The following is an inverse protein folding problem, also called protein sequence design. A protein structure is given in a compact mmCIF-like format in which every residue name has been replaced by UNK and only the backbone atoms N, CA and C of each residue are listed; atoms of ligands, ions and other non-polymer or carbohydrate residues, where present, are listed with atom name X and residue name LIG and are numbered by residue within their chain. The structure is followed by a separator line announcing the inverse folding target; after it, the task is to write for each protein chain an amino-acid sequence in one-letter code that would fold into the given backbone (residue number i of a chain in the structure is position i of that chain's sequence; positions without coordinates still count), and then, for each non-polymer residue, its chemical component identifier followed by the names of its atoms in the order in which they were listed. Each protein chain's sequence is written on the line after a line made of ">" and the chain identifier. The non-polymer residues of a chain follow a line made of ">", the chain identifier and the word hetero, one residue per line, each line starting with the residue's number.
data_IF_130188028939
#
_entry.id   IF_130188028939
#
_cell.length_a   1.000
_cell.length_b   1.000
_cell.length_c   1.000
_cell.angle_alpha   90.00
_cell.angle_beta   90.00
_cell.angle_gamma   90.00
#
_symmetry.space_group_name_H-M   'P 1'
#
loop_
_entity.id
_entity.type
_entity.pdbx_description
1 polymer ?
#
# COMPACT_ATOMS: atom_id res chain seq x y z
N UNK A 1 -1.53 -4.71 -3.58
CA UNK A 1 -0.83 -5.22 -2.87
C UNK A 1 -1.16 -6.48 -2.82
N UNK A 2 -0.94 -7.66 -3.34
CA UNK A 2 -0.71 -9.16 -3.10
C UNK A 2 0.04 -9.56 -2.06
N UNK A 3 -0.71 -11.07 -1.48
CA UNK A 3 0.08 -11.25 -0.10
C UNK A 3 1.56 -11.62 -0.53
N UNK A 4 2.41 -11.88 -1.92
CA UNK A 4 3.16 -11.88 -1.81
C UNK A 4 4.07 -11.09 -2.08
N UNK A 5 3.61 -9.75 -2.43
CA UNK A 5 4.10 -7.94 -2.72
C UNK A 5 4.54 -7.77 -1.06
N UNK A 6 3.46 -8.11 -0.63
CA UNK A 6 3.35 -7.25 0.91
C UNK A 6 4.72 -8.49 2.14
N UNK A 7 4.67 -9.57 1.98
CA UNK A 7 5.58 -10.87 2.64
C UNK A 7 6.72 -10.51 2.14
N UNK A 8 6.78 -10.08 0.79
CA UNK A 8 8.52 -10.15 0.26
C UNK A 8 8.86 -8.57 1.18
N UNK A 9 8.06 -7.21 1.05
CA UNK A 9 8.53 -5.97 1.37
C UNK A 9 8.20 -6.22 3.23
N UNK A 10 7.75 -7.22 3.57
CA UNK A 10 7.70 -7.25 5.23
C UNK A 10 9.47 -7.78 5.70
N UNK A 11 9.85 -8.71 4.37
CA UNK A 11 11.11 -9.43 4.96
C UNK A 11 12.26 -8.93 4.82
N UNK A 12 12.01 -7.27 3.45
CA UNK A 12 13.18 -6.70 3.25
C UNK A 12 12.76 -5.45 4.44
N UNK A 13 11.78 -5.03 5.12
CA UNK A 13 12.20 -4.00 6.63
C UNK A 13 12.33 -4.59 7.72
N UNK A 14 12.02 -5.80 7.99
CA UNK A 14 12.74 -6.90 9.04
C UNK A 14 14.05 -6.79 8.66
N UNK A 15 14.33 -7.44 7.85
CA UNK A 15 15.99 -7.52 7.77
C UNK A 15 16.84 -6.17 7.57
N UNK A 16 16.45 -4.79 7.47
CA UNK A 16 17.02 -4.09 6.81
C UNK A 16 17.13 -3.20 8.79
N UNK A 17 16.01 -3.39 9.26
CA UNK A 17 15.96 -3.12 10.75
C UNK A 17 16.92 -3.63 11.17
N UNK A 18 16.71 -5.02 11.26
CA UNK A 18 17.57 -5.84 12.15
C UNK A 18 19.54 -6.06 11.50
N UNK A 19 19.09 -5.73 10.68
CA UNK A 19 20.46 -5.27 10.19
C UNK A 19 21.30 -4.17 10.56
N UNK A 20 20.56 -2.78 10.66
CA UNK A 20 21.20 -1.49 10.66
C UNK A 20 20.92 -1.15 12.76
N UNK A 21 19.28 -1.46 13.10
CA UNK A 21 19.30 -0.70 14.64
C UNK A 21 19.98 -1.61 15.31
N UNK A 22 20.55 -3.06 15.40
CA UNK A 22 20.85 -3.84 16.48
C UNK A 22 22.47 -4.31 15.68
N UNK A 23 23.15 -3.83 15.71
CA UNK A 23 24.30 -3.48 15.39
C UNK A 23 24.90 -3.19 16.77
N UNK A 24 26.22 -3.88 16.90
CA UNK A 24 27.14 -3.55 18.38
C UNK A 24 28.79 -3.11 17.53
N UNK A 25 28.85 -2.25 18.19
CA UNK A 25 29.58 -1.04 17.98
C UNK A 25 30.35 -0.60 16.63
N UNK A 26 28.75 -0.28 16.19
CA UNK A 26 28.75 0.53 14.97
C UNK A 26 28.65 -0.70 13.48
N UNK A 27 29.13 -1.92 13.86
CA UNK A 27 29.31 -2.62 12.72
C UNK A 27 27.62 -3.38 12.40
N UNK A 28 27.13 -3.56 11.28
CA UNK A 28 26.23 -4.39 10.68
C UNK A 28 26.13 -5.37 11.22
N UNK A 29 24.73 -5.75 12.37
CA UNK A 29 24.07 -7.14 12.17
C UNK A 29 24.70 -8.07 11.69
N UNK A 30 25.58 -9.16 11.94
CA UNK A 30 25.71 -10.31 10.92
C UNK A 30 24.32 -11.11 10.80
N UNK A 31 24.57 -12.02 9.64
CA UNK A 31 23.07 -12.81 9.18
C UNK A 31 22.97 -14.19 10.11
N UNK A 32 23.32 -14.67 10.78
CA UNK A 32 23.24 -15.25 11.57
C UNK A 32 21.80 -14.79 12.96
N UNK A 33 22.73 -13.40 13.67
CA UNK A 33 22.06 -12.74 14.76
C UNK A 33 20.89 -12.37 13.49
N UNK A 34 20.79 -11.90 12.73
CA UNK A 34 19.54 -10.98 11.89
C UNK A 34 18.42 -12.31 11.77
N UNK A 35 18.79 -13.38 11.23
CA UNK A 35 18.10 -14.65 11.15
C UNK A 35 17.51 -14.74 12.76
N UNK A 36 18.27 -14.88 13.85
CA UNK A 36 17.77 -15.18 15.45
C UNK A 36 16.57 -13.82 15.65
N UNK A 37 16.77 -12.63 15.01
CA UNK A 37 16.52 -11.22 15.67
C UNK A 37 14.47 -11.68 15.10
N UNK A 38 14.35 -11.85 13.66
CA UNK A 38 13.82 -11.75 12.60
C UNK A 38 12.68 -13.33 12.37
N UNK A 39 13.59 -14.37 12.60
CA UNK A 39 12.68 -15.49 12.43
C UNK A 39 13.17 -16.18 10.93
N UNK A 40 13.71 -15.30 10.31
CA UNK A 40 13.84 -15.10 8.72
C UNK A 40 15.22 -16.55 8.63
N UNK A 41 14.97 -17.04 7.53
CA UNK A 41 16.55 -18.06 7.00
C UNK A 41 17.47 -17.31 7.04
N UNK A 42 18.69 -17.79 7.35
CA UNK A 42 19.60 -17.26 6.87
C UNK A 42 20.10 -17.19 5.47
N UNK A 43 19.19 -17.95 4.62
CA UNK A 43 19.63 -18.02 2.91
C UNK A 43 18.47 -16.86 2.16
N UNK A 44 17.30 -16.78 3.03
CA UNK A 44 16.50 -15.48 3.23
C UNK A 44 17.07 -14.29 3.56
N UNK A 45 17.50 -14.14 4.86
CA UNK A 45 18.26 -12.53 5.19
C UNK A 45 19.46 -12.60 4.30
N UNK A 46 20.16 -13.14 3.34
CA UNK A 46 21.27 -13.20 2.74
C UNK A 46 20.77 -12.33 1.13
N UNK A 47 19.75 -12.87 0.49
CA UNK A 47 18.56 -12.79 -0.74
C UNK A 47 18.54 -11.13 0.07
N UNK A 48 17.62 -11.15 0.63
CA UNK A 48 17.09 -9.39 0.84
C UNK A 48 18.16 -8.60 1.28
N UNK A 49 19.57 -8.72 1.94
CA UNK A 49 20.70 -7.80 1.81
C UNK A 49 20.84 -7.20 0.76
N UNK A 50 21.14 -9.00 -0.14
CA UNK A 50 22.02 -8.51 -1.72
C UNK A 50 20.78 -7.69 -2.18
N UNK A 51 19.67 -7.91 -2.16
CA UNK A 51 18.41 -6.83 -3.12
C UNK A 51 18.45 -5.58 -2.59
N UNK A 52 18.58 -5.40 -1.35
CA UNK A 52 18.68 -4.03 -0.64
C UNK A 52 20.05 -3.30 -0.78
N UNK A 53 21.16 -4.15 -1.32
CA UNK A 53 22.29 -3.27 -2.05
C UNK A 53 21.85 -2.66 -3.18
N UNK A 54 21.31 -3.79 -4.04
CA UNK A 54 21.50 -3.64 -5.44
C UNK A 54 20.09 -2.29 -5.88
N UNK A 55 19.60 -2.03 -4.87
CA UNK A 55 18.41 -0.82 -4.98
C UNK A 55 18.35 0.24 -4.83
N UNK A 56 18.76 1.53 -5.24
CA UNK A 56 18.77 3.09 -4.80
C UNK A 56 17.36 3.31 -5.83
N UNK A 57 16.61 2.51 -6.02
CA UNK A 57 15.31 2.30 -6.49
C UNK A 57 14.61 1.18 -6.00
N UNK A 58 12.95 1.91 -6.08
CA UNK A 58 12.42 0.40 -5.59
C UNK A 58 11.61 0.60 -7.01
N UNK A 59 12.20 -1.08 -6.91
CA UNK A 59 12.35 -1.82 -8.25
C UNK A 59 10.67 -2.66 -8.75
N UNK A 60 9.59 -1.87 -9.67
CA UNK A 60 8.34 -1.85 -9.55
C UNK A 60 8.10 -3.46 -9.49
N UNK A 61 7.13 -3.23 -8.43
CA UNK A 61 6.52 -4.58 -8.53
C UNK A 61 6.62 -5.80 -8.75
N UNK A 62 7.12 -6.61 -8.48
CA UNK A 62 6.93 -8.11 -9.29
C UNK A 62 5.31 -8.45 -9.86
N UNK A 63 5.18 -7.79 -11.09
CA UNK A 63 3.95 -7.66 -11.32
C UNK A 63 2.86 -8.82 -11.53
N UNK A 64 1.27 -8.89 -10.55
CA UNK A 64 0.59 -9.81 -10.72
C UNK A 64 0.50 -9.97 -12.06
N UNK A 65 0.11 -11.04 -12.28
CA UNK A 65 -0.63 -11.55 -13.70
C UNK A 65 -1.40 -10.71 -14.57
N UNK A 66 -2.28 -9.72 -13.88
CA UNK A 66 -2.76 -8.99 -14.23
C UNK A 66 -2.29 -7.89 -14.80
N UNK A 67 -1.17 -7.57 -13.74
CA UNK A 67 0.18 -6.63 -14.72
C UNK A 67 0.66 -6.96 -15.58
N UNK A 68 1.10 -7.88 -15.61
CA UNK A 68 1.89 -8.49 -16.43
C UNK A 68 1.29 -8.79 -18.57
N UNK A 69 -0.08 -8.70 -17.95
CA UNK A 69 -0.92 -9.22 -19.14
C UNK A 69 -1.03 -7.61 -19.47
N UNK A 70 -1.30 -6.51 -18.80
CA UNK A 70 -1.71 -5.05 -19.11
C UNK A 70 0.05 -4.63 -19.77
N UNK A 71 1.25 -5.31 -19.23
CA UNK A 71 2.04 -4.39 -19.57
C UNK A 71 2.84 -4.93 -20.66
N UNK A 72 2.44 -6.57 -21.26
CA UNK A 72 2.56 -7.07 -22.74
C UNK A 72 1.47 -6.10 -23.80
N UNK A 73 0.16 -6.22 -23.44
CA UNK A 73 -0.30 -5.55 -24.07
C UNK A 73 0.40 -4.25 -24.84
N UNK A 74 0.64 -3.49 -23.84
CA UNK A 74 1.53 -2.21 -23.84
C UNK A 74 2.71 -2.36 -24.30
N UNK A 75 3.36 -3.13 -24.36
CA UNK A 75 5.17 -3.43 -25.26
C UNK A 75 4.90 -4.36 -26.22
N UNK A 76 4.37 -4.76 -26.20
CA UNK A 76 4.58 -6.42 -27.66
C UNK A 76 3.80 -5.55 -28.87
N UNK A 77 5.13 -5.67 -29.64
CA UNK A 77 4.49 -5.10 -31.36
C UNK A 77 3.29 -6.15 -31.76
N UNK A 78 2.92 -7.27 -31.06
CA UNK A 78 1.98 -8.07 -31.77
C UNK A 78 0.39 -7.54 -31.05
N UNK A 79 0.42 -6.97 -30.57
CA UNK A 79 -0.76 -6.39 -29.46
C UNK A 79 -0.97 -4.81 -29.67
N UNK A 80 -0.06 -4.17 -30.03
CA UNK A 80 0.06 -2.47 -29.97
C UNK A 80 -0.09 -2.17 -31.58
N UNK A 81 -0.34 -1.08 -32.19
CA UNK A 81 -0.51 -0.43 -33.46
C UNK A 81 0.66 -0.02 -33.54
N UNK A 82 0.90 0.78 -35.06
CA UNK A 82 2.01 1.34 -35.67
C UNK A 82 2.30 2.33 -34.87
N UNK A 83 1.75 3.57 -33.41
CA UNK A 83 2.16 4.23 -33.12
C UNK A 83 2.85 3.78 -31.37
N UNK A 84 2.49 2.10 -31.24
CA UNK A 84 2.84 1.55 -29.94
C UNK A 84 1.62 2.00 -29.04
N UNK A 85 0.48 2.18 -29.63
CA UNK A 85 -0.51 1.99 -28.42
C UNK A 85 -1.68 0.55 -28.63
N UNK A 86 -1.54 0.02 -27.63
CA UNK A 86 -2.87 -0.83 -27.23
C UNK A 86 -3.25 -1.27 -28.09
N UNK A 87 -4.02 -1.97 -29.04
CA UNK A 87 -4.68 -2.43 -29.88
C UNK A 87 -6.30 -2.49 -29.29
N UNK A 88 -7.15 -2.68 -29.80
CA UNK A 88 -8.53 -3.03 -29.14
C UNK A 88 -8.26 -4.54 -30.07
N UNK A 89 -8.64 -5.54 -28.75
CA UNK A 89 -8.91 -6.33 -29.13
C UNK A 89 -10.26 -7.24 -29.11
N UNK A 90 -10.54 -8.26 -30.56
CA UNK A 90 -11.53 -9.21 -30.15
C UNK A 90 -11.14 -10.10 -28.61
N UNK A 91 -12.42 -10.72 -28.32
CA UNK A 91 -11.76 -11.53 -27.07
C UNK A 91 -11.78 -13.00 -27.79
N UNK A 92 -12.35 -13.05 -28.99
CA UNK A 92 -11.72 -14.89 -29.59
C UNK A 92 -11.53 -14.28 -31.32
N UNK A 93 -11.16 -15.60 -32.16
CA UNK A 93 -11.27 -15.37 -33.69
C UNK A 93 -9.63 -15.17 -34.41
N UNK A 94 -9.82 -14.06 -34.69
CA UNK A 94 -8.14 -14.46 -35.82
C UNK A 94 -7.27 -13.58 -34.99
N UNK A 95 -6.23 -14.45 -35.13
CA UNK A 95 -4.77 -12.59 -34.44
C UNK A 95 -5.04 -11.51 -34.53
N UNK A 96 -4.41 -10.63 -34.27
CA UNK A 96 -4.60 -10.89 -32.62
C UNK A 96 -5.79 -10.61 -31.90
N UNK A 97 -5.81 -11.54 -30.49
CA UNK A 97 -7.08 -11.75 -29.87
C UNK A 97 -6.64 -11.57 -28.22
N UNK A 98 -7.62 -10.99 -27.21
CA UNK A 98 -7.09 -10.89 -25.88
C UNK A 98 -7.66 -12.41 -25.42
N UNK A 99 -8.16 -13.77 -25.93
CA UNK A 99 -7.38 -14.83 -25.64
C UNK A 99 -5.86 -15.15 -25.59
N UNK A 100 -5.53 -14.84 -26.90
CA UNK A 100 -3.88 -15.12 -28.07
C UNK A 100 -2.72 -14.17 -26.47
N UNK A 101 -3.49 -13.00 -26.12
CA UNK A 101 -2.48 -12.24 -25.25
C UNK A 101 -2.66 -13.08 -23.94
N UNK A 102 -3.85 -13.45 -23.71
CA UNK A 102 -4.02 -14.36 -21.97
C UNK A 102 -3.27 -15.20 -22.06
N UNK A 103 -3.19 -15.86 -23.40
CA UNK A 103 -2.46 -17.45 -23.58
C UNK A 103 -0.65 -16.91 -23.57
N UNK A 104 -0.49 -15.90 -24.08
CA UNK A 104 0.77 -15.62 -23.78
C UNK A 104 1.26 -14.69 -22.35
N UNK A 105 0.13 -14.17 -21.52
CA UNK A 105 1.05 -13.22 -20.56
C UNK A 105 0.29 -13.35 -19.03
N UNK A 106 -1.51 -13.96 -19.20
CA UNK A 106 -2.28 -14.43 -17.87
C UNK A 106 -1.98 -14.91 -16.97
N UNK A 107 -1.27 -15.84 -17.28
CA UNK A 107 -0.51 -16.82 -15.93
C UNK A 107 -1.83 -17.87 -15.54
N UNK A 108 -1.74 -18.48 -14.59
CA UNK A 108 -2.92 -19.66 -14.03
C UNK A 108 -4.22 -19.41 -13.38
N UNK A 109 -4.29 -18.15 -13.85
CA UNK A 109 -5.64 -17.59 -13.15
C UNK A 109 -6.85 -18.05 -14.53
N UNK A 110 -7.82 -18.60 -14.41
CA UNK A 110 -8.68 -18.41 -15.53
C UNK A 110 -9.31 -17.08 -16.37
N UNK A 111 -9.36 -17.37 -17.80
CA UNK A 111 -9.07 -16.47 -18.15
C UNK A 111 -10.66 -15.22 -18.15
N UNK A 112 -11.65 -15.75 -18.06
CA UNK A 112 -12.51 -15.44 -17.64
C UNK A 112 -12.59 -14.38 -16.43
N UNK A 113 -12.33 -15.02 -15.29
CA UNK A 113 -11.74 -14.48 -14.04
C UNK A 113 -10.95 -13.26 -14.32
N UNK A 114 -9.73 -13.52 -14.91
CA UNK A 114 -9.03 -12.28 -15.06
C UNK A 114 -9.40 -11.00 -15.98
N UNK A 115 -10.30 -11.47 -17.10
CA UNK A 115 -11.42 -10.39 -17.64
C UNK A 115 -12.26 -9.54 -16.45
N UNK A 116 -12.94 -10.36 -15.83
CA UNK A 116 -13.69 -9.53 -14.76
C UNK A 116 -12.83 -8.56 -14.16
N UNK A 117 -12.02 -9.03 -13.63
CA UNK A 117 -11.30 -8.94 -12.38
C UNK A 117 -10.20 -7.16 -13.16
N UNK A 118 -9.62 -7.36 -13.88
CA UNK A 118 -9.20 -6.31 -14.75
C UNK A 118 -10.34 -4.93 -15.22
N UNK A 119 -11.93 -5.85 -15.60
CA UNK A 119 -12.83 -4.89 -16.02
C UNK A 119 -13.53 -4.03 -14.35
N UNK A 120 -13.90 -4.83 -13.70
CA UNK A 120 -14.42 -4.36 -12.00
C UNK A 120 -13.07 -3.60 -11.47
N UNK A 121 -11.94 -3.91 -11.93
CA UNK A 121 -10.64 -2.38 -11.57
C UNK A 121 -10.53 -1.63 -12.23
N UNK A 122 -11.33 -1.01 -13.60
CA UNK A 122 -11.40 -0.47 -14.49
C UNK A 122 -10.41 -0.36 -15.56
N UNK A 123 -9.48 -1.36 -15.35
CA UNK A 123 -8.10 -1.34 -16.51
C UNK A 123 -8.44 -1.62 -17.50
N UNK A 124 -9.53 -2.43 -17.67
CA UNK A 124 -10.31 -2.83 -19.32
C UNK A 124 -11.56 -1.95 -19.39
N UNK A 125 -11.84 -1.83 -20.58
CA UNK A 125 -13.28 -1.85 -20.79
C UNK A 125 -13.86 -2.94 -22.02
N UNK A 126 -14.96 -3.05 -22.15
CA UNK A 126 -15.62 -3.73 -23.43
C UNK A 126 -16.61 -2.61 -23.81
N UNK A 127 -16.17 -3.09 -25.35
CA UNK A 127 -17.46 -2.21 -26.34
C UNK A 127 -18.46 -2.92 -26.49
N UNK A 128 -19.45 -2.21 -27.77
CA UNK A 128 -21.01 -2.41 -27.99
C UNK A 128 -20.47 -4.10 -29.16
N UNK A 129 -19.04 -4.35 -29.29
CA UNK A 129 -19.26 -5.23 -29.87
C UNK A 129 -18.35 -6.22 -29.60
N UNK A 130 -18.28 -6.01 -27.98
CA UNK A 130 -17.51 -7.44 -27.48
C UNK A 130 -15.83 -7.13 -26.82
N UNK A 131 -15.49 -6.12 -28.00
CA UNK A 131 -14.22 -6.20 -28.05
C UNK A 131 -13.48 -5.19 -26.50
N UNK A 132 -12.35 -6.05 -26.28
CA UNK A 132 -11.62 -5.31 -25.00
C UNK A 132 -10.81 -4.28 -25.44
N UNK A 133 -10.63 -3.01 -24.53
CA UNK A 133 -9.26 -1.92 -25.20
C UNK A 133 -8.91 -1.87 -23.50
N UNK A 134 -7.40 -1.63 -23.52
CA UNK A 134 -6.62 -1.35 -22.57
C UNK A 134 -7.01 -0.12 -22.13
N UNK A 135 -7.04 0.30 -20.44
CA UNK A 135 -7.44 1.81 -20.54
C UNK A 135 -6.91 2.19 -18.95
N UNK A 136 -5.44 0.99 -18.50
CA UNK A 136 -4.55 1.12 -17.78
C UNK A 136 -3.19 0.63 -17.86
N UNK A 137 -2.15 1.15 -17.78
CA UNK A 137 -0.86 -0.15 -17.70
C UNK A 137 -0.60 -0.70 -16.93
N UNK A 138 -1.61 -0.65 -15.62
CA UNK A 138 -1.29 -1.21 -14.50
C UNK A 138 -2.62 -2.02 -13.45
N UNK A 139 -2.50 -2.66 -13.53
CA UNK A 139 -3.77 -3.11 -12.01
C UNK A 139 -3.46 -2.73 -11.00
N UNK A 140 -4.69 -1.73 -10.65
CA UNK A 140 -4.79 -1.74 -9.15
C UNK A 140 -6.18 -1.78 -8.88
N UNK A 141 -6.39 -2.43 -7.55
CA UNK A 141 -7.98 -2.90 -7.39
C UNK A 141 -8.46 -1.32 -7.18
N UNK A 142 -10.13 -1.28 -7.65
CA UNK A 142 -10.05 -0.18 -8.02
C UNK A 142 -10.69 0.76 -6.33
N UNK A 143 -10.75 -0.65 -4.65
CA UNK A 143 -10.66 0.82 -3.82
C UNK A 143 -9.30 1.17 -3.64
N UNK A 144 -8.16 0.71 -4.21
CA UNK A 144 -7.01 1.49 -3.76
C UNK A 144 -5.81 2.29 -4.63
N UNK A 145 -6.69 3.79 -5.13
CA UNK A 145 -6.06 4.68 -5.71
C UNK A 145 -4.60 4.94 -5.11
N UNK A 146 -3.84 5.45 -5.24
CA UNK A 146 -2.15 5.86 -5.33
C UNK A 146 -2.56 7.14 -4.16
N UNK A 147 -3.96 7.73 -4.11
CA UNK A 147 -3.71 9.07 -3.36
C UNK A 147 -3.95 8.04 -1.78
N UNK A 148 -4.80 6.52 -2.01
CA UNK A 148 -5.48 6.22 -0.96
C UNK A 148 -4.63 5.51 -0.40
N UNK A 149 -3.78 5.18 -1.15
CA UNK A 149 -2.30 4.26 -0.55
C UNK A 149 -1.41 4.94 0.59
N UNK A 150 -1.44 6.25 0.13
CA UNK A 150 -0.42 7.34 0.43
C UNK A 150 -0.85 7.49 1.91
N UNK A 151 -2.26 8.22 1.74
CA UNK A 151 -3.19 8.53 3.24
C UNK A 151 -3.06 7.31 4.17
N UNK A 152 -3.19 5.92 3.59
CA UNK A 152 -3.10 4.74 4.47
C UNK A 152 -1.68 4.31 5.17
N UNK A 153 -0.59 5.13 4.29
CA UNK A 153 0.83 4.98 4.60
C UNK A 153 0.69 5.90 5.71
N UNK A 154 0.50 7.45 5.22
CA UNK A 154 0.70 8.29 6.10
C UNK A 154 -0.11 8.06 7.75
N UNK A 155 -1.53 7.50 7.94
CA UNK A 155 -1.99 7.08 8.96
C UNK A 155 -1.15 5.99 9.71
N UNK A 156 -1.25 5.04 9.31
CA UNK A 156 -0.40 4.09 10.28
C UNK A 156 0.69 4.89 10.12
N UNK A 157 1.68 5.08 9.57
CA UNK A 157 3.16 5.97 10.29
C UNK A 157 2.65 6.43 11.16
N UNK A 158 1.84 7.36 11.60
CA UNK A 158 1.59 8.55 12.04
C UNK A 158 1.53 7.71 13.60
N UNK A 159 0.64 6.58 13.78
CA UNK A 159 -0.21 5.60 14.60
C UNK A 159 1.04 5.05 15.29
N UNK A 160 1.94 3.95 14.67
CA UNK A 160 2.75 3.31 14.57
C UNK A 160 3.79 4.61 15.36
N UNK A 161 4.45 5.33 15.13
CA UNK A 161 5.43 6.39 15.52
C UNK A 161 4.67 6.74 17.00
N UNK A 162 3.64 6.73 17.06
CA UNK A 162 3.16 7.39 18.79
C UNK A 162 3.12 6.19 19.44
N UNK A 163 2.95 5.35 19.15
CA UNK A 163 2.83 3.10 19.64
C UNK A 163 4.52 3.44 20.08
N UNK A 164 5.17 3.33 19.24
CA UNK A 164 6.55 3.15 19.28
C UNK A 164 7.22 4.27 20.59
N UNK A 165 6.66 5.63 20.09
CA UNK A 165 7.06 6.41 21.24
C UNK A 165 6.76 6.26 22.85
N UNK A 166 5.36 5.82 22.86
CA UNK A 166 5.00 5.51 24.23
C UNK A 166 5.62 3.81 24.83
N UNK A 167 5.96 3.12 23.75
CA UNK A 167 6.61 1.10 23.99
C UNK A 167 7.64 1.89 24.69
N UNK A 168 8.71 2.52 24.11
CA UNK A 168 9.88 2.80 23.53
C UNK A 168 10.43 3.31 25.12
N UNK A 169 10.26 3.09 26.30
CA UNK A 169 10.30 3.71 27.98
C UNK A 169 11.58 4.51 27.82
N UNK A 170 12.38 3.96 27.55
CA UNK A 170 13.62 4.58 27.96
C UNK A 170 14.36 5.59 27.74
N UNK A 171 14.23 6.70 28.53
CA UNK A 171 14.90 7.69 28.39
C UNK A 171 14.35 9.35 27.65
N UNK A 172 14.00 10.09 28.35
CA UNK A 172 13.67 11.21 28.52
C UNK A 172 13.07 11.74 27.27
N UNK A 173 11.76 11.06 27.02
CA UNK A 173 10.50 11.34 26.19
C UNK A 173 9.04 11.34 26.62
N UNK A 174 8.27 12.33 27.23
CA UNK A 174 6.80 12.46 27.26
C UNK A 174 6.31 11.73 26.27
N UNK A 175 5.33 10.50 27.05
CA UNK A 175 4.65 10.25 26.42
C UNK A 175 3.25 10.81 25.29
N UNK A 176 3.23 10.09 23.94
CA UNK A 176 2.10 11.12 23.47
C UNK A 176 0.97 10.36 23.88
N UNK A 177 0.06 11.61 23.32
CA UNK A 177 -1.75 11.45 23.64
C UNK A 177 -2.11 10.09 22.66
N UNK A 178 -2.59 9.24 23.47
CA UNK A 178 -3.20 7.72 22.56
C UNK A 178 -4.24 7.47 23.55
N UNK A 179 -5.30 7.26 23.73
CA UNK A 179 -6.49 7.12 23.51
C UNK A 179 -7.31 5.95 23.27
N UNK A 180 -7.48 4.75 23.81
CA UNK A 180 -8.73 4.04 22.73
C UNK A 180 -9.87 3.57 24.25
N UNK A 181 -11.35 3.66 23.49
CA UNK A 181 -12.28 3.54 23.72
C UNK A 181 -12.84 1.66 23.19
N UNK A 182 -13.21 1.02 24.05
CA UNK A 182 -13.56 -0.20 23.12
C UNK A 182 -14.32 -1.42 24.48
N UNK A 183 -15.78 -1.70 23.69
CA UNK A 183 -16.17 -2.73 24.38
C UNK A 183 -16.61 -3.48 23.80
N UNK A 184 -16.42 -4.80 23.85
CA UNK A 184 -16.76 -6.19 22.98
C UNK A 184 -18.26 -6.24 23.23
N UNK A 185 -19.12 -5.98 24.13
CA UNK A 185 -20.65 -6.87 24.27
C UNK A 185 -21.43 -5.66 24.27
N UNK A 186 -21.12 -5.04 22.97
CA UNK A 186 -22.17 -3.95 22.11
C UNK A 186 -23.37 -4.65 21.16
N UNK A 187 -24.20 -4.25 21.62
CA UNK A 187 -25.52 -5.18 20.64
C UNK A 187 -25.31 -4.59 19.25
N UNK A 188 -25.54 -5.41 17.85
CA UNK A 188 -25.40 -5.03 16.68
C UNK A 188 -26.31 -4.05 16.27
N UNK A 189 -26.92 -3.99 17.08
CA UNK A 189 -28.62 -3.04 16.80
C UNK A 189 -27.93 -1.45 16.47
N UNK A 190 -26.82 -0.88 18.13
CA UNK A 190 -26.57 0.15 17.96
C UNK A 190 -25.07 0.48 17.37
N UNK A 191 -24.91 -0.24 16.09
CA UNK A 191 -23.77 0.40 15.13
C UNK A 191 -24.62 1.24 14.70
N UNK A 192 -25.36 1.60 13.83
CA UNK A 192 -26.01 2.83 13.13
C UNK A 192 -26.15 4.42 14.37
N UNK A 193 -26.36 4.14 15.73
CA UNK A 193 -26.77 5.26 16.14
C UNK A 193 -24.96 5.60 16.96
N UNK A 194 -24.16 4.64 16.71
CA UNK A 194 -22.56 4.69 17.56
C UNK A 194 -21.88 5.35 16.46
N UNK A 195 -22.55 4.61 14.72
CA UNK A 195 -21.45 5.58 13.97
C UNK A 195 -21.97 7.25 13.66
N UNK A 196 -23.42 7.48 13.84
CA UNK A 196 -23.98 8.87 13.73
C UNK A 196 -23.56 9.71 15.33
N UNK A 197 -23.35 9.37 16.18
CA UNK A 197 -22.30 9.93 17.23
C UNK A 197 -21.28 10.23 17.04
N UNK A 198 -20.48 9.30 16.36
CA UNK A 198 -18.51 9.16 16.25
C UNK A 198 -18.71 10.49 14.89
N UNK A 199 -20.04 10.45 14.09
CA UNK A 199 -19.63 11.27 13.04
C UNK A 199 -19.45 12.94 13.35
N UNK A 200 -20.61 13.08 14.72
CA UNK A 200 -21.24 14.53 15.17
C UNK A 200 -20.08 14.75 15.80
N UNK A 201 -19.47 14.56 16.90
CA UNK A 201 -18.29 14.69 17.51
C UNK A 201 -17.36 14.52 17.22
N UNK A 202 -16.63 13.56 16.41
CA UNK A 202 -15.65 13.52 15.88
C UNK A 202 -15.55 14.69 14.72
N UNK A 203 -16.13 14.73 13.78
CA UNK A 203 -15.93 15.77 12.79
C UNK A 203 -15.92 17.14 13.71
N UNK A 204 -16.34 17.59 14.40
CA UNK A 204 -16.60 18.55 15.60
C UNK A 204 -15.16 18.92 16.44
N UNK A 205 -14.52 17.71 16.65
CA UNK A 205 -13.22 17.59 17.55
C UNK A 205 -11.75 18.01 16.08
N UNK A 206 -12.34 17.01 15.21
CA UNK A 206 -11.40 17.25 14.05
C UNK A 206 -11.76 18.85 13.73
N UNK A 207 -12.40 19.65 13.51
CA UNK A 207 -12.61 21.46 13.31
C UNK A 207 -11.80 22.03 13.75
N UNK A 208 -12.10 21.64 15.51
CA UNK A 208 -11.40 22.48 16.56
C UNK A 208 -9.56 22.29 16.60
N UNK A 209 -9.43 20.73 16.14
CA UNK A 209 -8.03 20.56 15.73
C UNK A 209 -7.31 21.65 14.76
N UNK A 210 -8.24 21.58 13.49
CA UNK A 210 -7.77 22.23 12.05
C UNK A 210 -7.70 23.42 12.34
N UNK A 211 -8.86 24.79 13.03
CA UNK A 211 -8.74 25.54 13.25
C UNK A 211 -7.67 26.03 14.63
N UNK A 212 -7.36 24.99 15.56
CA UNK A 212 -5.99 24.94 16.42
C UNK A 212 -4.77 25.22 15.56
N UNK A 213 -4.18 24.25 14.66
CA UNK A 213 -3.53 23.95 13.77
C UNK A 213 -3.22 25.42 12.90
N UNK A 214 -4.49 25.93 12.38
CA UNK A 214 -4.00 27.05 11.28
C UNK A 214 -4.17 28.37 11.92
N UNK A 215 -4.09 28.74 13.23
CA UNK A 215 -3.98 29.57 14.06
C UNK A 215 -2.43 29.74 14.57
N UNK A 216 -2.13 28.46 15.04
CA UNK A 216 -0.61 28.17 15.26
C UNK A 216 0.72 28.13 13.97
N UNK A 217 -0.16 28.76 12.87
CA UNK A 217 0.84 28.29 11.25
C UNK A 217 1.88 29.44 11.31
N UNK A 218 2.89 28.96 11.31
CA UNK A 218 3.90 30.23 10.40
C UNK A 218 3.78 30.56 9.20
N UNK A 219 3.88 31.95 8.90
CA UNK A 219 4.01 32.17 7.35
C UNK A 219 5.73 31.92 7.13
N UNK A 220 5.98 31.61 5.61
CA UNK A 220 7.09 30.97 5.15
C UNK A 220 8.36 32.30 5.49
N UNK A 221 8.20 33.27 5.65
CA UNK A 221 9.04 34.69 5.38
C UNK A 221 9.35 35.00 7.07
N UNK A 222 9.47 34.12 8.11
CA UNK A 222 9.82 34.32 9.41
C UNK A 222 10.69 33.44 9.67
N UNK A 223 12.03 33.88 9.93
CA UNK A 223 13.38 33.38 10.44
C UNK A 223 13.73 32.37 11.48
N UNK A 224 14.62 31.27 10.65
CA UNK A 224 15.34 30.30 11.79
C UNK A 224 14.62 29.72 12.22
N UNK A 225 13.12 29.37 12.09
CA UNK A 225 12.22 28.80 13.02
C UNK A 225 12.48 26.93 12.58
N UNK A 226 12.71 26.49 13.62
CA UNK A 226 12.45 24.90 13.91
C UNK A 226 10.79 24.13 13.66
N UNK A 227 10.31 24.29 12.69
CA UNK A 227 8.84 23.72 12.16
C UNK A 227 8.66 22.39 12.61
N UNK A 228 7.39 21.95 13.32
CA UNK A 228 7.50 20.62 13.65
C UNK A 228 5.69 20.24 13.03
N UNK A 229 5.30 18.97 12.57
CA UNK A 229 4.22 18.15 12.10
C UNK A 229 3.64 18.30 13.36
N UNK A 230 2.39 18.51 13.36
CA UNK A 230 1.36 18.55 14.32
C UNK A 230 0.18 18.34 14.12
N UNK A 231 -0.49 17.32 14.34
CA UNK A 231 -2.05 16.70 13.90
C UNK A 231 -2.50 15.90 14.81
N UNK A 232 -3.90 15.76 14.82
CA UNK A 232 -4.56 14.42 15.62
C UNK A 232 -5.40 13.81 14.27
N UNK A 233 -5.73 12.16 14.73
CA UNK A 233 -6.66 11.30 14.11
C UNK A 233 -7.82 10.68 15.16
N UNK A 234 -8.60 10.75 14.49
CA UNK A 234 -9.67 9.38 14.88
C UNK A 234 -10.24 8.58 14.24
N UNK A 235 -10.87 7.74 14.16
CA UNK A 235 -11.09 6.22 13.81
C UNK A 235 -12.14 5.46 14.68
N UNK A 236 -13.07 5.07 14.09
CA UNK A 236 -14.19 4.18 14.49
C UNK A 236 -13.58 2.65 14.23
N UNK A 237 -13.71 1.82 15.88
CA UNK A 237 -13.43 0.91 15.50
C UNK A 237 -14.61 -0.20 15.35
N UNK A 238 -14.75 -0.64 14.37
CA UNK A 238 -15.48 -2.16 14.64
C UNK A 238 -15.12 -3.50 14.21
N UNK A 239 -15.76 -4.68 15.02
CA UNK A 239 -15.04 -5.75 15.19
C UNK A 239 -15.81 -6.80 14.10
N UNK A 240 -14.91 -7.88 13.16
CA UNK A 240 -16.21 -8.54 12.70
C UNK A 240 -16.58 -9.81 14.07
N UNK A 241 -17.30 -10.28 14.07
CA UNK A 241 -17.81 -10.93 15.15
C UNK A 241 -17.26 -12.47 15.04
#
# INVERSE_FOLDING_TARGET
>A
MTWREFSELSKSVFVDVATNEFGISGRPTNISRVSILTGISRKEVKRQRDLLREKASPTPAKTTDATRLLSGWHQDPEFTDAAGVPSVLPLTGEFPTFSDLFGRYGGDTPEQTMLRELNKAGAISLDKQRRVQAKSRYFMPAMMSDSNIRLFGMHLGSHAQTLKNNIAKGAGTAPRFEGIAIDDRIHGKHVGEFNAYLEERGQKFLEEVDDWLSHHRVDDEDDDSVTVQLGAGLYAIEGSP
#
